data_IF_405682855428
#
_entry.id   IF_405682855428
#
_cell.length_a   1.000
_cell.length_b   1.000
_cell.length_c   1.000
_cell.angle_alpha   90.00
_cell.angle_beta   90.00
_cell.angle_gamma   90.00
#
_symmetry.space_group_name_H-M   'P 1'
#
loop_
_entity.id
_entity.type
_entity.pdbx_description
1 polymer ?
#
# COMPACT_ATOMS: atom_id res chain seq x y z
N UNK A 1 10.64 -14.60 -9.28
CA UNK A 1 9.78 -14.88 -9.90
C UNK A 1 8.43 -14.33 -10.39
N UNK A 2 7.69 -13.78 -11.18
CA UNK A 2 6.48 -13.02 -11.47
C UNK A 2 5.27 -13.64 -11.98
N UNK A 3 4.41 -13.51 -11.73
CA UNK A 3 3.32 -14.54 -12.57
C UNK A 3 3.05 -13.24 -13.89
N UNK A 4 2.55 -14.48 -14.84
CA UNK A 4 2.64 -13.34 -16.16
C UNK A 4 0.91 -13.70 -16.62
N UNK A 5 0.39 -14.40 -15.69
CA UNK A 5 -1.06 -14.15 -16.32
C UNK A 5 -1.29 -15.80 -16.65
N UNK A 6 -0.78 -16.49 -16.59
CA UNK A 6 -0.98 -17.86 -17.26
C UNK A 6 -0.81 -18.78 -16.23
N UNK A 7 -1.41 -19.91 -15.73
CA UNK A 7 -0.87 -21.40 -14.71
C UNK A 7 -1.15 -20.63 -13.46
N UNK A 8 -2.20 -20.01 -13.29
CA UNK A 8 -2.32 -19.14 -11.65
C UNK A 8 -2.34 -20.41 -10.56
N UNK A 9 -3.10 -21.80 -10.78
CA UNK A 9 -2.43 -22.63 -9.80
C UNK A 9 -0.84 -23.25 -9.58
N UNK A 10 -0.40 -23.59 -10.76
CA UNK A 10 1.27 -23.67 -10.84
C UNK A 10 1.79 -21.95 -10.05
N UNK A 11 1.42 -20.63 -9.90
CA UNK A 11 1.85 -19.74 -9.29
C UNK A 11 1.78 -20.44 -7.77
N UNK A 12 0.54 -20.45 -7.51
CA UNK A 12 0.09 -20.24 -5.98
C UNK A 12 1.00 -21.09 -5.79
N UNK A 13 0.75 -23.18 -6.16
CA UNK A 13 1.24 -23.59 -6.02
C UNK A 13 3.34 -23.41 -5.55
N UNK A 14 3.43 -22.56 -6.48
CA UNK A 14 5.28 -21.89 -6.15
C UNK A 14 5.14 -21.05 -5.15
N UNK A 15 4.18 -20.33 -5.03
CA UNK A 15 4.26 -19.84 -4.12
C UNK A 15 4.23 -19.88 -2.63
N UNK A 16 3.91 -20.92 -2.74
CA UNK A 16 2.96 -21.06 -1.19
C UNK A 16 3.81 -22.39 -0.67
N UNK A 17 5.09 -23.15 -2.18
CA UNK A 17 5.82 -24.42 -1.44
C UNK A 17 7.39 -24.20 -1.98
N UNK A 18 7.71 -23.13 -2.22
CA UNK A 18 9.28 -22.69 -2.62
C UNK A 18 9.22 -21.86 -1.28
N UNK A 19 10.92 -22.23 -0.96
CA UNK A 19 11.78 -22.16 -0.18
C UNK A 19 13.43 -21.78 -0.86
N UNK A 20 14.20 -21.02 -0.41
CA UNK A 20 15.31 -20.08 -0.68
C UNK A 20 16.66 -21.16 0.81
N UNK A 21 17.10 -21.81 0.59
CA UNK A 21 18.18 -22.80 1.53
C UNK A 21 19.44 -22.34 1.26
N UNK A 22 20.47 -22.72 2.12
CA UNK A 22 21.94 -23.05 2.52
C UNK A 22 22.37 -23.32 1.16
N UNK A 23 22.79 -23.04 0.31
CA UNK A 23 23.32 -24.12 -1.26
C UNK A 23 24.61 -24.88 -0.24
N UNK A 24 25.41 -24.74 0.65
CA UNK A 24 26.62 -25.28 0.67
C UNK A 24 25.89 -26.29 2.36
N UNK A 25 24.79 -26.62 2.07
CA UNK A 25 24.35 -26.98 3.22
C UNK A 25 23.90 -28.43 2.26
N UNK A 26 23.13 -27.85 1.70
CA UNK A 26 21.68 -28.65 0.60
C UNK A 26 21.69 -29.08 -0.88
N UNK A 27 22.94 -28.37 -1.54
CA UNK A 27 24.00 -28.24 -2.82
C UNK A 27 22.95 -27.32 -3.90
N UNK A 28 21.69 -27.69 -3.57
CA UNK A 28 20.93 -26.47 -4.49
C UNK A 28 20.89 -25.16 -3.37
N UNK A 29 20.21 -24.26 -3.96
CA UNK A 29 19.23 -22.94 -3.56
C UNK A 29 18.14 -22.72 -3.33
N UNK A 30 17.24 -23.49 -4.04
CA UNK A 30 15.88 -23.78 -3.89
C UNK A 30 15.24 -24.86 -4.20
N UNK A 31 14.13 -25.05 -2.96
CA UNK A 31 13.90 -26.20 -2.61
C UNK A 31 12.18 -25.68 -2.81
N UNK A 32 11.48 -27.37 -3.36
CA UNK A 32 9.85 -27.01 -2.69
C UNK A 32 9.62 -27.99 -1.59
N UNK A 33 9.41 -27.41 -0.99
CA UNK A 33 8.91 -28.38 0.38
C UNK A 33 7.66 -27.70 0.29
N UNK A 34 6.47 -28.87 0.90
CA UNK A 34 5.27 -28.94 1.23
C UNK A 34 5.14 -28.71 2.44
N UNK A 35 5.19 -27.30 3.28
CA UNK A 35 5.66 -27.32 4.65
C UNK A 35 4.23 -27.37 5.01
N UNK A 36 2.85 -27.78 4.47
CA UNK A 36 1.78 -27.90 5.13
C UNK A 36 1.86 -29.72 6.09
N UNK A 37 2.55 -30.95 5.52
CA UNK A 37 3.24 -32.24 6.16
C UNK A 37 4.51 -32.58 6.29
N UNK A 38 5.60 -31.21 5.84
CA UNK A 38 7.55 -31.55 5.73
C UNK A 38 7.06 -30.52 6.80
N UNK A 39 8.80 -30.80 7.52
CA UNK A 39 9.28 -29.95 8.65
C UNK A 39 9.80 -29.00 7.44
N UNK A 40 9.85 -27.47 7.49
CA UNK A 40 10.78 -26.31 6.68
C UNK A 40 12.30 -26.40 7.88
N UNK A 41 13.33 -26.68 7.30
CA UNK A 41 14.82 -26.66 7.82
C UNK A 41 14.94 -25.01 8.45
N UNK A 42 15.81 -25.36 9.15
CA UNK A 42 15.88 -23.64 10.18
C UNK A 42 16.92 -22.96 8.81
N UNK A 43 17.24 -23.74 8.03
CA UNK A 43 18.32 -22.39 6.97
C UNK A 43 17.31 -21.95 5.98
N UNK A 44 16.22 -22.45 5.85
CA UNK A 44 15.22 -22.46 4.90
C UNK A 44 13.90 -21.25 5.38
N UNK A 45 14.12 -20.32 4.39
CA UNK A 45 13.44 -19.06 4.31
C UNK A 45 12.20 -19.22 3.05
N UNK A 46 10.79 -18.62 3.12
CA UNK A 46 10.07 -19.21 1.93
C UNK A 46 10.05 -17.96 1.19
N UNK A 47 10.30 -18.53 -0.06
CA UNK A 47 10.42 -17.49 -1.48
C UNK A 47 9.16 -16.68 -1.82
N UNK A 48 9.24 -15.38 -1.50
CA UNK A 48 7.69 -14.92 -1.57
C UNK A 48 7.96 -14.04 -3.36
N UNK A 49 6.57 -14.08 -3.73
CA UNK A 49 6.64 -13.71 -5.10
C UNK A 49 5.66 -12.65 -5.71
N UNK A 50 6.04 -11.99 -6.68
CA UNK A 50 5.39 -10.77 -7.63
C UNK A 50 4.07 -11.20 -8.11
N UNK A 51 3.54 -10.68 -8.12
CA UNK A 51 1.84 -10.50 -8.92
C UNK A 51 1.79 -9.43 -10.04
N UNK A 52 2.39 -9.78 -10.91
CA UNK A 52 2.08 -8.60 -11.82
C UNK A 52 1.60 -8.76 -13.12
N UNK A 53 0.76 -9.65 -12.88
CA UNK A 53 0.03 -9.91 -14.49
C UNK A 53 0.46 -9.36 -15.67
N UNK A 54 0.56 -10.05 -16.73
CA UNK A 54 0.79 -8.98 -17.66
C UNK A 54 -0.29 -8.35 -18.84
N UNK A 55 0.11 -7.23 -19.13
CA UNK A 55 -0.93 -6.26 -19.99
C UNK A 55 -1.75 -6.53 -20.30
N UNK A 56 -2.56 -7.39 -21.08
CA UNK A 56 -3.46 -8.33 -21.45
C UNK A 56 -4.30 -9.03 -20.86
N UNK A 57 -3.93 -9.39 -19.65
CA UNK A 57 -5.08 -10.11 -19.18
C UNK A 57 -6.43 -9.99 -18.99
N UNK A 58 -7.35 -11.01 -19.61
CA UNK A 58 -8.37 -10.12 -20.14
C UNK A 58 -9.69 -11.47 -19.25
N UNK A 59 -8.92 -12.19 -18.15
CA UNK A 59 -10.14 -13.11 -17.52
C UNK A 59 -9.90 -12.39 -15.82
N UNK A 60 -10.87 -12.54 -14.89
CA UNK A 60 -10.51 -12.45 -13.69
C UNK A 60 -9.43 -13.12 -13.00
N UNK A 61 -8.92 -12.15 -11.79
CA UNK A 61 -7.82 -12.80 -11.22
C UNK A 61 -8.10 -13.21 -10.05
N UNK A 62 -8.27 -15.02 -10.70
CA UNK A 62 -8.68 -15.60 -8.34
C UNK A 62 -7.41 -16.37 -8.73
N UNK A 63 -7.22 -16.43 -7.28
CA UNK A 63 -6.17 -17.58 -6.82
C UNK A 63 -6.24 -17.37 -5.56
N UNK A 64 -6.85 -19.11 -5.12
CA UNK A 64 -7.04 -18.89 -3.68
C UNK A 64 -5.93 -19.89 -3.27
N UNK A 65 -5.78 -19.62 -2.04
CA UNK A 65 -4.48 -20.66 -1.51
C UNK A 65 -3.33 -19.82 -1.48
N UNK A 66 -3.16 -18.55 -2.17
CA UNK A 66 -1.96 -17.73 -2.28
C UNK A 66 -2.24 -16.65 -0.86
N UNK A 67 -1.43 -16.80 0.07
CA UNK A 67 -1.12 -16.39 1.14
C UNK A 67 -0.50 -15.05 1.61
N UNK A 68 0.72 -15.07 0.78
CA UNK A 68 2.18 -14.22 0.99
C UNK A 68 2.36 -13.63 -0.44
N UNK A 69 2.47 -12.36 -0.51
CA UNK A 69 3.29 -11.87 -1.94
C UNK A 69 4.56 -10.85 -1.28
N UNK A 70 5.35 -10.54 -1.89
CA UNK A 70 6.24 -9.88 -2.31
C UNK A 70 5.46 -8.40 -2.47
N UNK A 71 4.99 -8.18 -3.78
CA UNK A 71 4.41 -7.36 -3.91
C UNK A 71 3.07 -7.56 -5.45
N UNK A 72 2.08 -6.52 -5.27
CA UNK A 72 1.08 -6.73 -6.52
C UNK A 72 1.36 -5.57 -7.11
N UNK A 73 1.21 -5.64 -8.63
CA UNK A 73 1.49 -4.64 -9.38
C UNK A 73 0.54 -5.36 -10.86
N UNK A 74 -0.85 -4.36 -10.51
CA UNK A 74 -1.62 -4.38 -11.57
C UNK A 74 -1.92 -2.63 -12.34
N UNK A 75 -1.04 -3.10 -13.46
CA UNK A 75 -0.98 -1.45 -14.25
C UNK A 75 -1.16 -1.85 -16.01
N UNK A 76 -1.84 -0.66 -16.24
CA UNK A 76 -2.00 -0.55 -17.72
C UNK A 76 -0.56 -0.06 -18.33
N UNK A 77 -0.57 -0.57 -19.68
CA UNK A 77 0.73 0.01 -20.24
C UNK A 77 0.32 1.00 -21.07
N UNK A 78 1.35 1.88 -21.67
CA UNK A 78 1.26 3.14 -22.46
C UNK A 78 1.63 2.43 -24.52
N UNK A 79 1.04 3.55 -25.22
CA UNK A 79 1.64 2.73 -26.49
C UNK A 79 2.48 3.82 -26.85
N UNK A 80 3.62 3.59 -27.36
CA UNK A 80 4.67 4.69 -27.35
C UNK A 80 6.30 4.73 -26.84
N UNK A 81 7.33 4.81 -27.11
CA UNK A 81 8.27 5.49 -26.06
C UNK A 81 7.87 6.59 -25.60
N UNK A 82 8.62 7.17 -24.44
CA UNK A 82 8.68 8.24 -23.23
C UNK A 82 9.93 9.01 -24.12
N UNK A 83 10.48 8.44 -25.09
CA UNK A 83 11.73 9.47 -26.17
C UNK A 83 10.77 10.03 -27.21
N UNK A 84 9.81 9.37 -27.40
CA UNK A 84 8.83 10.22 -28.62
C UNK A 84 8.36 11.48 -28.19
N UNK A 85 8.47 12.64 -28.12
CA UNK A 85 7.97 13.66 -27.49
C UNK A 85 6.81 13.52 -28.35
N UNK A 86 5.43 12.93 -28.81
CA UNK A 86 4.64 12.87 -29.39
C UNK A 86 3.38 12.97 -28.57
N UNK A 87 2.59 14.20 -28.48
CA UNK A 87 1.46 13.70 -27.47
C UNK A 87 0.26 12.55 -27.26
N UNK A 88 0.40 11.66 -28.12
CA UNK A 88 -0.32 10.24 -28.74
C UNK A 88 0.04 9.46 -27.66
N UNK A 89 1.08 9.33 -26.41
CA UNK A 89 0.83 8.40 -25.98
C UNK A 89 -0.06 7.47 -25.59
N UNK A 90 -0.56 6.27 -26.54
CA UNK A 90 -1.94 5.82 -25.94
C UNK A 90 -2.38 5.54 -24.93
N UNK A 91 -2.95 5.11 -23.87
CA UNK A 91 -3.29 4.63 -22.44
C UNK A 91 -3.94 3.62 -22.74
N UNK A 92 -3.49 2.33 -22.21
CA UNK A 92 -3.52 1.08 -23.05
C UNK A 92 -4.26 0.36 -21.22
N UNK A 93 -5.38 0.45 -21.25
CA UNK A 93 -5.66 0.24 -19.37
C UNK A 93 -5.72 -1.64 -19.49
N UNK A 94 -5.51 -2.03 -18.27
CA UNK A 94 -5.31 -3.31 -18.09
C UNK A 94 -6.74 -3.54 -17.96
N UNK A 95 -7.52 -4.92 -18.21
CA UNK A 95 -8.11 -5.55 -18.77
C UNK A 95 -8.92 -6.19 -17.66
N UNK A 96 -8.21 -6.78 -16.85
CA UNK A 96 -8.74 -7.31 -15.67
C UNK A 96 -9.93 -6.99 -14.98
N UNK A 97 -11.27 -7.42 -14.55
CA UNK A 97 -12.17 -6.46 -14.85
C UNK A 97 -12.42 -7.19 -12.93
N UNK A 98 -11.94 -8.35 -12.43
CA UNK A 98 -11.99 -8.42 -10.97
C UNK A 98 -10.95 -9.39 -10.42
N UNK A 99 -10.39 -8.89 -9.06
CA UNK A 99 -9.43 -9.48 -8.37
C UNK A 99 -9.65 -9.92 -7.10
N UNK A 100 -9.76 -11.42 -7.20
CA UNK A 100 -10.01 -12.26 -5.96
C UNK A 100 -9.16 -13.38 -5.22
N UNK A 101 -8.41 -12.60 -4.35
CA UNK A 101 -7.36 -13.25 -3.72
C UNK A 101 -7.96 -13.49 -2.34
N UNK A 102 -9.18 -15.05 -1.39
CA UNK A 102 -9.46 -15.12 -0.50
C UNK A 102 -8.77 -15.60 0.38
N UNK A 103 -7.31 -15.72 0.28
CA UNK A 103 -6.50 -16.24 1.50
C UNK A 103 -5.66 -15.12 1.57
N UNK A 104 -5.14 -14.46 0.98
CA UNK A 104 -3.79 -13.23 0.85
C UNK A 104 -4.02 -13.06 2.16
N UNK A 105 -3.02 -13.04 3.10
CA UNK A 105 -2.94 -12.53 4.13
C UNK A 105 -1.90 -11.44 4.24
N UNK A 106 -0.53 -11.31 3.61
CA UNK A 106 0.20 -10.54 3.86
C UNK A 106 0.91 -9.68 2.86
N UNK A 107 1.64 -8.39 2.36
CA UNK A 107 2.59 -8.06 1.36
C UNK A 107 3.09 -7.62 1.94
N UNK A 108 4.69 -8.87 1.84
CA UNK A 108 5.67 -8.62 2.90
C UNK A 108 6.79 -7.37 2.59
N UNK A 109 7.39 -6.92 1.24
CA UNK A 109 8.36 -6.12 0.72
C UNK A 109 8.01 -4.84 0.49
N UNK A 110 7.10 -4.89 -0.27
CA UNK A 110 6.24 -3.86 -1.52
C UNK A 110 4.72 -3.31 -1.38
N UNK A 111 4.28 -3.16 -2.15
CA UNK A 111 3.39 -2.23 -2.48
C UNK A 111 1.83 -2.93 -2.61
N UNK A 112 0.89 -3.03 -1.93
CA UNK A 112 -0.23 -2.98 -3.03
C UNK A 112 -0.89 -1.86 -4.30
N UNK A 113 -0.07 -2.12 -5.44
CA UNK A 113 -0.19 -1.25 -6.78
C UNK A 113 -1.60 -1.64 -7.46
N UNK A 114 -2.32 -0.87 -7.83
CA UNK A 114 -3.16 -0.76 -8.79
C UNK A 114 -3.42 0.44 -9.26
N UNK A 115 -2.74 0.34 -10.79
CA UNK A 115 -2.81 1.87 -11.66
C UNK A 115 -3.54 1.51 -13.23
N UNK A 116 -4.09 2.42 -13.53
CA UNK A 116 -4.47 2.67 -14.81
C UNK A 116 -5.72 1.07 -15.31
N UNK A 117 -6.26 0.60 -14.19
CA UNK A 117 -7.01 -0.19 -14.39
C UNK A 117 -8.60 -0.55 -14.56
N UNK A 118 -8.60 0.36 -15.59
CA UNK A 118 -10.25 1.24 -15.70
C UNK A 118 -11.76 -0.02 -16.07
N UNK A 119 -11.26 -1.43 -15.90
CA UNK A 119 -12.01 -2.49 -15.72
C UNK A 119 -12.35 -3.13 -14.72
N UNK A 120 -11.76 -2.80 -13.45
CA UNK A 120 -12.03 -3.32 -12.34
C UNK A 120 -13.31 -2.92 -11.90
N UNK A 121 -14.32 -4.00 -12.08
CA UNK A 121 -15.24 -3.95 -10.79
C UNK A 121 -15.65 -4.58 -9.45
N UNK A 122 -14.70 -5.47 -9.11
CA UNK A 122 -14.95 -6.09 -8.01
C UNK A 122 -13.44 -6.12 -7.50
N UNK A 123 -12.78 -5.98 -5.97
CA UNK A 123 -11.77 -6.14 -5.85
C UNK A 123 -11.89 -7.05 -4.29
N UNK A 124 -11.61 -8.17 -3.94
CA UNK A 124 -11.59 -9.16 -2.63
C UNK A 124 -10.45 -9.94 -2.21
N UNK A 125 -10.37 -8.80 -1.46
CA UNK A 125 -8.72 -9.73 -0.28
C UNK A 125 -9.17 -9.79 1.35
N UNK A 126 -10.29 -10.50 1.66
CA UNK A 126 -10.74 -10.32 2.79
C UNK A 126 -9.83 -10.48 3.90
N UNK A 127 -9.29 -11.57 3.46
CA UNK A 127 -8.48 -11.61 4.67
C UNK A 127 -6.62 -10.62 4.89
N UNK A 128 -6.63 -10.22 4.09
CA UNK A 128 -5.32 -8.90 3.85
C UNK A 128 -5.22 -8.94 5.15
N UNK A 129 -3.89 -8.42 5.85
CA UNK A 129 -3.92 -7.55 7.15
C UNK A 129 -2.97 -7.16 7.64
N UNK A 130 -1.73 -7.37 6.33
CA UNK A 130 -0.16 -6.27 6.64
C UNK A 130 0.12 -5.98 5.03
N UNK A 131 0.20 -4.35 5.15
CA UNK A 131 1.68 -4.47 3.78
C UNK A 131 2.14 -3.64 4.04
N UNK A 132 3.38 -4.17 3.68
CA UNK A 132 4.62 -3.38 4.41
C UNK A 132 4.96 -1.99 3.47
N UNK A 133 4.34 -1.77 2.22
CA UNK A 133 4.44 -0.44 2.14
C UNK A 133 3.38 0.10 2.07
N UNK A 134 2.86 0.59 0.58
CA UNK A 134 1.71 1.61 0.75
C UNK A 134 0.29 0.27 -0.02
N UNK A 135 -0.82 1.01 0.22
CA UNK A 135 -2.11 0.34 -0.58
C UNK A 135 -2.32 1.44 -1.31
N UNK A 136 -2.12 1.21 -2.88
CA UNK A 136 -2.30 2.50 -4.19
C UNK A 136 -3.26 1.66 -4.64
N UNK A 137 -4.37 2.58 -4.80
CA UNK A 137 -5.31 1.87 -6.03
C UNK A 137 -6.03 3.15 -7.25
N UNK A 138 -5.18 3.21 -8.05
CA UNK A 138 -6.31 4.44 -9.02
C UNK A 138 -6.97 3.66 -9.88
N UNK A 139 -8.04 3.76 -9.88
CA UNK A 139 -9.42 2.79 -10.43
C UNK A 139 -9.72 4.01 -11.23
N UNK A 140 -9.76 5.21 -11.40
CA UNK A 140 -9.72 6.53 -11.87
C UNK A 140 -10.38 6.39 -13.55
N UNK A 141 -11.51 6.43 -14.07
CA UNK A 141 -11.73 6.21 -15.45
C UNK A 141 -12.78 4.70 -15.59
N UNK A 142 -12.99 4.04 -14.19
CA UNK A 142 -13.39 2.71 -14.18
C UNK A 142 -14.89 2.72 -13.65
N UNK A 143 -15.70 1.73 -13.42
CA UNK A 143 -16.97 1.63 -12.94
C UNK A 143 -16.99 2.19 -11.46
N UNK A 144 -18.03 2.39 -11.04
CA UNK A 144 -18.78 2.35 -9.20
C UNK A 144 -18.16 1.52 -8.80
N UNK A 145 -17.52 1.42 -7.90
CA UNK A 145 -16.94 0.13 -6.91
C UNK A 145 -16.92 0.38 -5.80
N UNK A 146 -17.20 -0.56 -4.79
CA UNK A 146 -17.63 -0.52 -3.44
C UNK A 146 -16.10 -1.29 -2.56
N UNK A 147 -15.00 -0.77 -1.91
CA UNK A 147 -14.02 -1.51 -1.35
C UNK A 147 -14.19 -1.59 0.36
N UNK A 148 -13.82 -3.08 0.52
CA UNK A 148 -13.78 -2.90 2.12
C UNK A 148 -12.37 -3.83 2.16
N UNK A 149 -11.83 -3.42 3.46
CA UNK A 149 -10.47 -4.20 3.92
C UNK A 149 -10.90 -4.66 5.32
N UNK A 150 -11.83 -6.01 5.53
CA UNK A 150 -12.19 -6.38 6.74
C UNK A 150 -11.09 -6.65 7.57
N UNK A 151 -10.25 -7.21 7.29
CA UNK A 151 -8.96 -7.91 7.81
C UNK A 151 -7.79 -6.91 8.24
N UNK A 152 -7.23 -5.87 7.25
CA UNK A 152 -6.80 -4.39 7.32
C UNK A 152 -6.01 -4.04 8.37
N UNK A 153 -5.10 -4.63 9.05
CA UNK A 153 -4.51 -4.41 10.43
C UNK A 153 -4.02 -2.97 10.48
N UNK A 154 -2.60 -3.37 9.07
CA UNK A 154 -1.47 -2.43 9.29
C UNK A 154 -1.40 -2.22 7.48
N UNK A 155 -0.56 -0.86 7.16
CA UNK A 155 0.00 -0.59 6.20
C UNK A 155 1.25 0.30 6.69
N UNK A 156 2.55 -0.20 6.39
CA UNK A 156 3.70 0.76 6.88
C UNK A 156 3.92 1.85 6.00
N UNK A 157 3.08 2.17 5.10
CA UNK A 157 3.08 3.56 4.23
C UNK A 157 1.98 4.05 4.25
N UNK A 158 1.89 4.76 3.15
CA UNK A 158 0.04 5.44 2.85
C UNK A 158 -0.91 4.74 2.21
N UNK A 159 -2.11 5.03 2.66
CA UNK A 159 -3.20 4.59 1.64
C UNK A 159 -3.65 5.41 0.76
N UNK A 160 -3.48 5.55 -0.43
CA UNK A 160 -4.12 6.54 -1.81
C UNK A 160 -4.74 5.75 -2.89
N UNK A 161 -6.39 5.96 -2.08
CA UNK A 161 -7.10 5.82 -3.13
C UNK A 161 -8.02 6.64 -4.23
N UNK A 162 -8.24 6.53 -5.58
CA UNK A 162 -8.30 7.26 -6.38
C UNK A 162 -9.38 6.44 -7.34
N UNK A 163 -10.59 7.13 -7.87
CA UNK A 163 -11.64 6.36 -8.57
C UNK A 163 -13.17 6.64 -8.49
N UNK A 164 -14.06 6.23 -8.97
CA UNK A 164 -15.81 6.34 -8.43
C UNK A 164 -15.42 4.73 -7.20
N UNK A 165 -15.67 5.59 -6.28
CA UNK A 165 -15.70 4.86 -5.09
C UNK A 165 -17.24 5.16 -4.17
N UNK A 166 -17.82 4.60 -4.05
CA UNK A 166 -18.85 4.69 -3.30
C UNK A 166 -19.21 4.56 -1.80
N UNK A 167 -18.75 3.16 -1.69
CA UNK A 167 -18.26 2.91 -0.34
C UNK A 167 -16.90 2.65 0.36
N UNK A 168 -16.52 2.89 1.08
CA UNK A 168 -15.07 2.48 1.74
C UNK A 168 -15.17 2.17 2.62
N UNK A 169 -14.31 1.17 3.02
CA UNK A 169 -14.04 1.06 4.87
C UNK A 169 -13.04 0.53 5.14
N UNK A 170 -12.65 0.22 6.67
CA UNK A 170 -11.21 -0.06 6.90
C UNK A 170 -11.55 -0.65 8.49
N UNK A 171 -12.39 -1.50 8.81
CA UNK A 171 -13.31 -1.52 10.29
C UNK A 171 -11.87 -1.83 11.37
N UNK A 172 -10.74 -2.43 10.37
CA UNK A 172 -9.78 -3.24 11.94
C UNK A 172 -8.46 -2.42 11.91
N UNK A 173 -8.71 -1.68 10.95
CA UNK A 173 -7.12 -0.88 10.16
C UNK A 173 -6.77 0.21 11.61
N UNK A 174 -5.86 -0.22 12.33
CA UNK A 174 -4.89 0.55 13.06
C UNK A 174 -4.26 1.07 13.16
N UNK A 175 -3.50 0.86 11.87
CA UNK A 175 -1.73 1.69 12.05
C UNK A 175 -1.44 1.96 10.53
N UNK A 176 -1.42 3.39 10.32
CA UNK A 176 -0.48 3.65 8.95
C UNK A 176 0.54 4.33 9.04
N UNK A 177 1.78 4.11 8.55
CA UNK A 177 2.78 4.98 8.34
C UNK A 177 3.35 5.99 7.70
N UNK A 178 2.24 6.57 7.30
CA UNK A 178 1.62 8.01 6.61
C UNK A 178 0.05 7.88 6.54
N UNK A 179 -0.15 9.16 5.85
CA UNK A 179 -1.72 9.68 5.86
C UNK A 179 -2.41 8.77 5.08
N UNK A 180 -3.34 8.36 4.90
CA UNK A 180 -5.24 7.83 4.05
C UNK A 180 -5.62 9.50 3.13
N UNK A 181 -5.34 8.70 1.85
CA UNK A 181 -5.69 10.11 1.12
C UNK A 181 -6.96 9.25 -0.13
N UNK A 182 -7.80 9.59 -0.06
CA UNK A 182 -9.32 9.17 -0.96
C UNK A 182 -9.60 10.14 -1.62
N UNK A 183 -9.30 10.26 -2.83
CA UNK A 183 -10.00 10.69 -3.84
C UNK A 183 -11.18 10.20 -5.02
N UNK A 184 -12.52 10.37 -4.66
CA UNK A 184 -13.63 9.85 -5.12
C UNK A 184 -14.32 10.71 -6.15
N UNK A 185 -14.83 10.33 -7.60
CA UNK A 185 -15.96 10.45 -8.30
C UNK A 185 -17.14 10.56 -7.92
N UNK A 186 -17.42 9.21 -7.59
CA UNK A 186 -18.32 8.72 -6.82
C UNK A 186 -19.28 9.44 -5.67
N UNK A 187 -20.16 8.65 -4.91
CA UNK A 187 -20.89 9.25 -3.79
C UNK A 187 -20.57 8.74 -2.05
N UNK A 188 -19.31 8.39 -2.16
CA UNK A 188 -18.95 8.49 -1.01
C UNK A 188 -18.77 9.13 0.36
N UNK A 189 -19.20 8.99 1.40
CA UNK A 189 -19.43 9.74 2.25
C UNK A 189 -18.16 10.11 2.95
N UNK A 190 -17.93 11.74 2.76
CA UNK A 190 -16.16 11.54 3.09
C UNK A 190 -16.11 12.12 4.58
N UNK A 191 -16.81 12.04 5.47
CA UNK A 191 -17.11 12.84 6.85
C UNK A 191 -17.77 11.76 7.80
N UNK A 192 -18.96 10.96 7.05
CA UNK A 192 -18.79 9.20 8.12
C UNK A 192 -17.39 8.72 7.97
N UNK A 193 -17.18 8.58 6.83
CA UNK A 193 -15.17 7.84 6.17
C UNK A 193 -14.47 8.29 7.23
N UNK A 194 -14.25 9.54 7.65
CA UNK A 194 -13.10 10.15 8.27
C UNK A 194 -13.03 10.24 9.29
N UNK A 195 -14.89 10.23 10.53
CA UNK A 195 -14.79 9.92 11.11
C UNK A 195 -14.49 8.13 11.59
N UNK A 196 -14.75 6.98 10.87
CA UNK A 196 -14.49 6.10 11.39
C UNK A 196 -13.38 5.25 11.38
N UNK A 197 -12.52 6.62 10.87
CA UNK A 197 -11.02 6.00 10.54
C UNK A 197 -9.71 6.91 11.42
N UNK A 198 -10.75 8.19 11.68
CA UNK A 198 -9.70 9.29 12.51
C UNK A 198 -8.92 8.72 13.97
N UNK A 199 -10.37 7.93 14.49
CA UNK A 199 -9.67 7.90 16.29
C UNK A 199 -9.03 6.21 16.14
N UNK A 200 -9.32 5.35 15.32
CA UNK A 200 -9.15 4.21 14.97
C UNK A 200 -7.82 3.48 14.72
N UNK A 201 -6.82 4.52 13.94
CA UNK A 201 -6.06 4.24 13.14
C UNK A 201 -4.80 5.39 13.44
N UNK A 202 -3.67 4.84 14.09
CA UNK A 202 -2.62 5.78 14.38
C UNK A 202 -1.59 5.96 13.34
N UNK A 203 -1.37 7.37 12.82
CA UNK A 203 -0.22 7.34 12.44
C UNK A 203 0.98 8.01 12.81
N UNK A 204 1.46 7.41 12.36
CA UNK A 204 3.63 8.08 12.45
C UNK A 204 4.07 9.04 11.55
N UNK A 205 3.47 8.64 10.62
CA UNK A 205 3.69 9.92 9.59
C UNK A 205 3.57 11.11 9.60
N UNK A 206 4.58 12.02 9.16
CA UNK A 206 5.18 13.31 9.00
C UNK A 206 3.71 14.02 8.07
N UNK A 207 3.02 13.53 6.98
CA UNK A 207 1.88 13.95 6.69
C UNK A 207 1.09 14.62 7.30
N UNK A 208 0.95 16.20 6.64
CA UNK A 208 -0.10 16.97 7.48
C UNK A 208 -1.19 17.20 7.61
N UNK A 209 -1.72 16.18 6.60
CA UNK A 209 -2.93 15.70 6.34
C UNK A 209 -2.83 13.94 7.33
N UNK A 210 -3.71 13.68 8.43
CA UNK A 210 -3.46 11.87 8.26
C UNK A 210 -4.56 11.61 7.45
N UNK A 211 -5.96 12.36 7.52
CA UNK A 211 -6.72 11.60 6.55
C UNK A 211 -7.43 12.95 5.52
N UNK A 212 -7.19 12.64 4.37
CA UNK A 212 -7.99 13.29 3.02
C UNK A 212 -8.60 12.89 2.19
N UNK A 213 -9.96 13.19 2.50
CA UNK A 213 -11.42 12.36 1.56
C UNK A 213 -12.02 13.76 0.57
N UNK A 214 -12.35 13.45 -0.89
CA UNK A 214 -12.84 14.20 -0.95
C UNK A 214 -13.86 13.59 -2.17
N UNK A 215 -14.87 13.40 -2.26
CA UNK A 215 -16.54 13.03 -2.81
C UNK A 215 -17.13 13.65 -3.68
N UNK A 216 -18.28 13.62 -5.01
CA UNK A 216 -18.95 14.42 -4.70
C UNK A 216 -19.90 14.66 -3.75
N UNK A 217 -19.94 14.38 -2.43
CA UNK A 217 -21.01 14.72 -1.59
C UNK A 217 -20.29 15.80 -0.35
N UNK A 218 -18.59 15.51 -0.91
CA UNK A 218 -17.97 16.76 -0.33
C UNK A 218 -16.55 16.09 -0.12
N UNK A 219 -15.80 17.22 1.08
CA UNK A 219 -14.18 17.03 0.94
C UNK A 219 -14.25 17.37 2.69
N UNK A 220 -13.33 16.32 3.40
CA UNK A 220 -12.91 16.90 4.76
C UNK A 220 -11.60 16.36 4.85
N UNK A 221 -10.67 17.07 5.18
CA UNK A 221 -9.41 16.92 5.44
C UNK A 221 -9.42 17.22 7.05
N UNK A 222 -8.60 16.14 7.77
CA UNK A 222 -7.85 16.42 9.17
C UNK A 222 -6.44 15.88 9.79
N UNK A 223 -5.91 16.89 10.45
CA UNK A 223 -4.73 17.01 10.96
C UNK A 223 -4.17 15.41 11.68
N UNK A 224 -2.96 15.39 11.83
CA UNK A 224 -2.67 14.50 12.85
C UNK A 224 -2.77 14.86 13.98
N UNK A 225 -2.96 14.47 15.05
CA UNK A 225 -3.29 14.91 16.26
C UNK A 225 -2.14 14.54 17.20
N UNK A 226 -0.72 14.84 16.74
CA UNK A 226 0.54 14.54 17.19
C UNK A 226 0.56 14.43 19.08
N UNK A 227 0.54 13.75 19.72
CA UNK A 227 0.42 14.20 21.07
C UNK A 227 2.03 15.32 21.22
N UNK A 228 1.73 16.52 21.79
CA UNK A 228 1.99 17.30 22.22
C UNK A 228 3.45 16.81 22.99
N UNK A 229 4.44 17.28 22.68
CA UNK A 229 5.66 16.36 23.37
C UNK A 229 5.81 16.95 24.61
N UNK A 230 5.62 16.62 25.54
CA UNK A 230 5.71 16.93 27.24
C UNK A 230 6.96 17.56 27.56
N UNK A 231 6.46 18.51 27.60
CA UNK A 231 7.30 19.87 27.89
C UNK A 231 7.36 19.76 29.29
N UNK A 232 8.35 18.37 29.64
CA UNK A 232 9.05 18.33 30.89
C UNK A 232 10.16 19.32 30.48
N UNK A 233 9.87 20.59 30.81
CA UNK A 233 10.68 21.83 30.71
C UNK A 233 11.14 21.77 32.65
N UNK A 234 12.00 21.02 33.09
CA UNK A 234 12.79 21.47 34.33
C UNK A 234 12.82 22.97 34.15
N UNK A 235 12.29 23.92 34.99
CA UNK A 235 12.20 25.07 35.20
C UNK A 235 13.44 25.31 35.42
N UNK A 236 14.66 25.62 34.92
CA UNK A 236 16.00 26.06 35.84
C UNK A 236 15.90 27.57 35.69
N UNK A 237 15.86 27.90 37.22
CA UNK A 237 15.32 28.86 37.58
C UNK A 237 16.67 29.76 38.02
N UNK A 238 17.34 30.31 36.81
CA UNK A 238 18.72 31.03 37.03
C UNK A 238 18.07 32.53 37.88
N UNK A 239 18.22 32.77 38.55
CA UNK A 239 18.43 33.76 39.90
C UNK A 239 19.36 34.92 39.57
N UNK A 240 18.98 35.93 38.64
CA UNK A 240 19.48 36.93 38.98
C UNK A 240 21.09 37.76 37.87
N UNK A 241 21.03 38.16 37.04
CA UNK A 241 22.21 38.75 37.06
C UNK A 241 22.40 40.00 35.59
N UNK A 242 21.46 40.91 35.11
CA UNK A 242 22.55 41.56 33.62
C UNK A 242 23.78 41.72 33.01
N UNK A 243 23.73 41.68 32.46
CA UNK A 243 24.86 42.48 31.40
C UNK A 243 24.88 41.52 29.97
N UNK A 244 24.02 43.12 29.10
CA UNK A 244 24.93 43.29 27.84
C UNK A 244 24.63 42.30 26.57
N UNK A 245 23.53 43.05 26.13
CA UNK A 245 23.23 43.16 24.78
C UNK A 245 24.51 43.09 23.48
N UNK A 246 24.68 42.76 22.54
CA UNK A 246 25.56 43.26 20.84
C UNK A 246 26.35 42.20 20.65
N UNK A 247 26.74 41.68 19.46
CA UNK A 247 27.62 41.44 18.21
C UNK A 247 27.48 39.35 18.36
N UNK A 248 26.89 39.43 17.57
CA UNK A 248 26.68 38.51 16.61
C UNK A 248 26.36 38.31 15.23
N UNK A 249 25.86 39.26 14.39
CA UNK A 249 25.35 39.27 13.56
C UNK A 249 26.26 40.42 12.43
N UNK A 250 27.84 39.66 12.20
CA UNK A 250 28.09 40.32 11.14
C UNK A 250 29.77 39.39 10.55
N UNK A 251 29.49 38.25 10.16
CA UNK A 251 30.13 37.57 9.49
C UNK A 251 29.90 36.93 9.01
N UNK A 252 28.67 37.05 7.73
CA UNK A 252 28.08 36.17 6.92
C UNK A 252 27.81 36.93 5.33
N UNK A 253 29.07 38.17 5.38
CA UNK A 253 28.09 38.49 4.12
C UNK A 253 30.20 39.48 4.08
N UNK A 254 31.19 38.90 3.82
CA UNK A 254 32.62 38.67 2.87
C UNK A 254 33.08 37.70 3.32
N UNK A 255 32.87 36.22 2.41
CA UNK A 255 34.08 35.27 1.79
C UNK A 255 33.38 34.82 0.93
#
# INVERSE_FOLDING_TARGET
MSFNGTDADLFVRCAETTYSCNSTIHGAKWFAINSTNEAVPADCEKETYNLSPIFNLTVPLAMPGLTELFSITIAGTYNGSKLDDDFNSVLIPNKVTSIDLPDLVNITSYSFNIDTAHSISNLSVPKLRHIESNLRLNLTGGPAINLTFPSLFDVRGGIYLYGEIDVLDFPTLNHTGDGINVTSTGNLDCDAFAAGVVNTTNSTGYSRYFVTCTSKKGSVSLHNVLPEPEVNGAAFKIRGGFLALTALVAYMLAL
#
